data_IF_893262636080
#
_entry.id   IF_893262636080
#
_cell.length_a   1.000
_cell.length_b   1.000
_cell.length_c   1.000
_cell.angle_alpha   90.00
_cell.angle_beta   90.00
_cell.angle_gamma   90.00
#
_symmetry.space_group_name_H-M   'P 1'
#
loop_
_entity.id
_entity.type
_entity.pdbx_description
1 polymer ?
#
# COMPACT_ATOMS: atom_id res chain seq x y z
N UNK A 1 21.37 5.58 -6.53
CA UNK A 1 22.07 6.44 -5.63
C UNK A 1 21.62 7.97 -5.55
N UNK A 2 21.46 8.34 -7.27
CA UNK A 2 21.59 9.97 -7.65
C UNK A 2 19.63 9.82 -7.61
N UNK A 3 19.30 8.91 -8.83
CA UNK A 3 17.52 8.84 -8.52
C UNK A 3 16.80 8.75 -7.25
N UNK A 4 17.44 8.33 -6.25
CA UNK A 4 17.00 7.97 -5.02
C UNK A 4 16.93 9.75 -4.51
N UNK A 5 18.47 9.57 -4.41
CA UNK A 5 18.28 11.49 -3.69
C UNK A 5 17.16 12.60 -4.33
N UNK A 6 16.98 12.33 -6.14
CA UNK A 6 16.11 13.16 -6.50
C UNK A 6 14.93 13.05 -5.97
N UNK A 7 13.94 11.47 -5.95
CA UNK A 7 13.21 11.25 -5.45
C UNK A 7 12.93 11.65 -4.07
N UNK A 8 13.59 11.91 -3.11
CA UNK A 8 13.65 12.34 -1.75
C UNK A 8 13.67 13.41 -2.21
N UNK A 9 14.51 14.70 -2.74
CA UNK A 9 14.10 16.02 -2.86
C UNK A 9 12.97 16.17 -3.36
N UNK A 10 12.34 15.53 -4.37
CA UNK A 10 10.76 16.04 -4.86
C UNK A 10 10.10 15.64 -3.72
N UNK A 11 9.79 14.59 -3.37
CA UNK A 11 8.95 14.31 -2.01
C UNK A 11 9.16 15.58 -1.07
N UNK A 12 10.14 15.97 -0.59
CA UNK A 12 9.96 16.91 0.41
C UNK A 12 9.15 18.64 -0.51
N UNK A 13 9.35 18.66 -1.33
CA UNK A 13 8.96 19.59 -2.25
C UNK A 13 7.13 19.67 -2.01
N UNK A 14 6.97 18.15 -2.37
CA UNK A 14 5.48 17.56 -1.96
C UNK A 14 5.25 17.83 -0.71
N UNK A 15 5.89 17.63 0.07
CA UNK A 15 5.46 17.88 1.51
C UNK A 15 5.21 19.25 2.38
N UNK A 16 6.42 19.88 2.07
CA UNK A 16 6.67 21.35 2.14
C UNK A 16 5.00 21.77 1.93
N UNK A 17 4.93 21.79 0.58
CA UNK A 17 3.86 22.08 0.12
C UNK A 17 1.90 21.81 0.41
N UNK A 18 2.08 20.40 1.13
CA UNK A 18 0.86 20.01 2.28
C UNK A 18 0.93 20.10 3.11
N UNK A 19 2.04 20.49 4.20
CA UNK A 19 1.77 20.37 5.11
C UNK A 19 1.45 22.09 5.35
N UNK A 20 1.33 23.21 4.60
CA UNK A 20 0.86 24.51 4.76
C UNK A 20 -0.55 24.08 4.65
N UNK A 21 -0.97 22.99 3.91
CA UNK A 21 -2.64 23.24 3.82
C UNK A 21 -3.27 21.90 4.61
N UNK A 22 -2.79 21.35 5.25
CA UNK A 22 -3.23 20.53 6.33
C UNK A 22 -3.08 18.64 5.75
N UNK A 23 -3.05 18.95 4.26
CA UNK A 23 -2.83 17.63 3.85
C UNK A 23 -1.49 16.30 3.98
N UNK A 24 -1.99 15.26 3.90
CA UNK A 24 -1.14 13.94 4.47
C UNK A 24 -0.79 13.35 2.98
N UNK A 25 0.48 13.02 2.27
CA UNK A 25 0.94 12.59 1.41
C UNK A 25 1.19 11.07 1.94
N UNK A 26 0.62 9.71 1.05
CA UNK A 26 0.54 8.57 1.08
C UNK A 26 1.91 8.53 0.24
N UNK A 27 2.98 8.08 0.78
CA UNK A 27 4.23 7.45 -0.17
C UNK A 27 3.93 5.77 -0.59
N UNK A 28 3.25 5.23 -1.90
CA UNK A 28 3.21 3.92 -2.14
C UNK A 28 4.31 3.09 -2.06
N UNK A 29 4.64 2.03 -1.77
CA UNK A 29 5.10 1.01 -2.34
C UNK A 29 5.15 0.51 -3.38
N UNK A 30 6.33 1.04 -4.45
CA UNK A 30 5.93 0.53 -5.81
C UNK A 30 6.08 -0.60 -6.66
N UNK A 31 6.09 -1.15 -7.66
CA UNK A 31 6.19 -2.85 -8.23
C UNK A 31 7.90 -2.65 -7.97
N UNK A 32 8.01 -3.61 -8.69
CA UNK A 32 9.66 -4.34 -9.05
C UNK A 32 10.05 -3.38 -9.35
N UNK A 33 9.52 -2.96 -11.08
CA UNK A 33 10.03 -2.40 -12.44
C UNK A 33 10.18 -0.60 -12.01
N UNK A 34 10.18 -0.39 -10.68
CA UNK A 34 9.87 0.90 -10.59
C UNK A 34 11.39 1.32 -9.72
N UNK A 35 10.99 2.96 -9.57
CA UNK A 35 12.46 3.22 -8.80
C UNK A 35 11.69 2.97 -7.28
N UNK A 36 12.58 2.31 -6.73
CA UNK A 36 12.47 1.96 -5.01
C UNK A 36 11.76 1.02 -5.08
N UNK A 37 10.94 0.41 -6.38
CA UNK A 37 10.64 -1.21 -6.51
C UNK A 37 11.49 -2.37 -5.24
N UNK A 38 11.76 -2.29 -4.52
CA UNK A 38 12.91 -2.85 -4.05
C UNK A 38 12.95 -2.29 -2.23
N UNK A 39 12.40 -3.35 -1.56
CA UNK A 39 12.59 -3.57 0.02
C UNK A 39 13.43 -2.50 0.21
N UNK A 40 14.76 -2.70 -0.13
CA UNK A 40 15.73 -2.15 0.65
C UNK A 40 15.54 -0.80 0.01
N UNK A 41 15.25 -0.35 -1.33
CA UNK A 41 15.50 1.10 -1.28
C UNK A 41 13.89 1.84 -0.73
N UNK A 42 13.24 1.14 -0.78
CA UNK A 42 11.71 1.58 -0.25
C UNK A 42 12.36 2.03 1.13
N UNK A 43 12.54 0.92 2.18
CA UNK A 43 12.96 1.54 3.76
C UNK A 43 13.47 2.52 3.56
N UNK A 44 14.55 2.45 2.67
CA UNK A 44 16.01 3.86 3.04
C UNK A 44 14.98 5.27 2.59
N UNK A 45 14.33 5.17 1.57
CA UNK A 45 13.64 6.30 1.26
C UNK A 45 12.49 6.19 2.12
N UNK A 46 11.51 5.77 3.48
CA UNK A 46 10.83 6.01 4.50
C UNK A 46 12.16 6.43 5.56
N UNK A 47 12.92 5.84 5.77
CA UNK A 47 13.96 6.53 6.68
C UNK A 47 14.87 7.96 6.44
N UNK A 48 14.90 8.39 5.21
CA UNK A 48 15.56 9.63 4.99
C UNK A 48 13.72 10.52 5.21
N UNK A 49 13.02 10.29 4.88
CA UNK A 49 11.83 11.59 4.90
C UNK A 49 10.93 10.91 6.73
N UNK A 50 11.68 10.19 7.62
CA UNK A 50 11.10 10.11 8.74
C UNK A 50 11.02 11.43 9.30
N UNK A 51 11.43 12.52 8.94
CA UNK A 51 11.07 14.10 9.77
C UNK A 51 10.58 14.57 8.89
N UNK A 52 9.37 14.08 7.88
CA UNK A 52 8.11 14.49 7.42
C UNK A 52 7.25 14.12 8.08
N UNK A 53 6.81 14.87 9.07
CA UNK A 53 5.28 13.80 9.62
C UNK A 53 3.99 13.92 8.47
N UNK A 54 4.37 14.97 7.68
CA UNK A 54 2.89 14.68 6.28
C UNK A 54 3.01 13.87 5.67
N UNK A 55 4.39 13.13 5.36
CA UNK A 55 4.51 12.15 4.28
C UNK A 55 4.22 10.75 5.84
N UNK A 56 3.19 9.70 4.90
CA UNK A 56 2.34 8.64 5.28
C UNK A 56 3.12 7.45 4.42
N UNK A 57 2.98 6.10 4.94
CA UNK A 57 2.84 5.27 3.97
C UNK A 57 1.78 4.67 3.19
N UNK A 58 1.54 4.41 2.01
CA UNK A 58 0.72 3.63 1.71
C UNK A 58 1.12 2.33 1.28
N UNK A 59 0.71 1.41 1.49
CA UNK A 59 0.73 0.14 1.44
C UNK A 59 0.03 -0.74 0.76
N UNK A 60 0.20 -0.96 -0.86
CA UNK A 60 -0.02 -1.98 -2.36
C UNK A 60 0.08 -3.84 -2.14
N UNK A 61 -0.65 -4.02 -1.78
CA UNK A 61 -0.56 -5.66 -1.41
C UNK A 61 -0.03 -6.24 -2.51
N UNK A 62 -0.69 -5.73 -4.00
CA UNK A 62 -0.36 -6.82 -5.15
C UNK A 62 1.02 -6.43 -5.40
N UNK A 63 1.61 -5.08 -5.63
CA UNK A 63 3.14 -4.80 -5.89
C UNK A 63 3.99 -5.46 -4.63
N UNK A 64 3.61 -5.44 -3.12
CA UNK A 64 4.46 -6.29 -2.09
C UNK A 64 4.22 -7.74 -2.36
N UNK A 65 3.49 -8.55 -2.89
CA UNK A 65 3.21 -9.77 -3.21
C UNK A 65 4.36 -10.51 -4.73
N UNK A 66 4.77 -9.28 -5.33
CA UNK A 66 6.18 -9.94 -6.56
C UNK A 66 7.13 -9.28 -6.05
N UNK A 67 7.43 -9.32 -4.76
CA UNK A 67 8.78 -9.30 -4.11
C UNK A 67 8.46 -10.73 -3.15
N UNK A 68 10.07 -11.18 -2.97
CA UNK A 68 10.14 -12.00 -1.78
C UNK A 68 10.07 -11.34 -0.47
N UNK A 69 8.99 -11.70 0.04
CA UNK A 69 9.26 -11.31 1.45
C UNK A 69 8.76 -9.29 1.71
N UNK A 70 7.63 -9.46 0.81
CA UNK A 70 7.10 -7.69 0.36
C UNK A 70 5.82 -7.45 1.41
N UNK A 71 5.14 -9.15 1.09
CA UNK A 71 3.91 -8.80 1.88
C UNK A 71 4.64 -8.66 3.64
N UNK A 72 5.40 -9.01 4.22
CA UNK A 72 5.95 -9.06 5.68
C UNK A 72 6.07 -7.87 5.63
N UNK A 73 6.86 -7.22 5.04
CA UNK A 73 6.92 -6.00 5.17
C UNK A 73 6.59 -4.55 5.47
N UNK A 74 4.83 -4.51 5.39
CA UNK A 74 3.98 -4.41 6.13
C UNK A 74 4.46 -3.63 7.19
N UNK A 75 5.29 -4.43 8.06
CA UNK A 75 5.46 -4.81 9.62
C UNK A 75 6.20 -3.18 10.08
N UNK A 76 6.97 -2.84 8.69
CA UNK A 76 8.61 -1.79 8.61
C UNK A 76 7.48 -0.27 8.78
N UNK A 77 6.11 -0.37 8.42
CA UNK A 77 5.53 0.75 7.86
C UNK A 77 4.00 0.58 8.34
N UNK A 78 3.62 -0.01 8.68
CA UNK A 78 2.39 -0.17 9.81
C UNK A 78 1.72 1.10 10.89
N UNK A 79 2.82 1.25 11.12
CA UNK A 79 2.61 2.40 12.10
C UNK A 79 2.00 3.81 12.03
N UNK A 80 2.52 3.46 10.78
CA UNK A 80 2.64 5.38 9.75
C UNK A 80 1.36 5.10 8.51
N UNK A 81 0.96 3.60 8.35
CA UNK A 81 0.31 3.78 7.27
C UNK A 81 -0.98 4.00 7.29
N UNK A 82 -1.68 5.16 6.23
CA UNK A 82 -2.41 5.95 6.75
C UNK A 82 -3.13 5.39 5.46
N UNK A 83 -3.06 4.40 4.04
CA UNK A 83 -4.02 3.79 3.29
C UNK A 83 -3.74 2.40 2.51
N UNK A 84 -3.98 1.54 2.34
CA UNK A 84 -3.83 0.21 2.19
C UNK A 84 -4.79 0.17 0.47
N UNK A 85 -3.69 0.05 0.00
CA UNK A 85 -4.45 -0.42 -2.09
C UNK A 85 -4.29 -1.97 -1.61
N UNK A 86 -5.82 -2.41 -2.31
CA UNK A 86 -6.07 -3.62 -2.16
C UNK A 86 -6.10 -4.32 -3.10
N UNK A 87 -5.46 -5.38 -3.53
CA UNK A 87 -5.57 -6.08 -4.72
C UNK A 87 -4.70 -7.77 -4.73
N UNK A 88 -5.57 -8.54 -5.35
CA UNK A 88 -4.27 -9.30 -5.17
C UNK A 88 -4.26 -10.60 -6.18
N UNK A 89 -2.59 -11.13 -6.76
CA UNK A 89 -2.07 -11.83 -7.59
C UNK A 89 -1.52 -12.59 -7.66
N UNK A 90 -0.97 -13.88 -8.42
CA UNK A 90 -0.24 -14.94 -8.37
C UNK A 90 1.34 -14.99 -7.75
N UNK A 91 1.31 -13.72 -7.86
CA UNK A 91 3.01 -13.39 -7.38
C UNK A 91 4.17 -13.40 -8.64
N UNK A 92 3.48 -13.22 -9.88
CA UNK A 92 4.55 -13.11 -10.86
C UNK A 92 4.33 -12.05 -11.68
N UNK A 93 3.11 -10.93 -11.90
CA UNK A 93 2.30 -10.65 -12.26
C UNK A 93 1.45 -9.15 -11.19
N UNK A 94 1.10 -8.01 -11.82
CA UNK A 94 0.28 -7.19 -11.16
C UNK A 94 -1.20 -7.47 -12.17
N UNK A 95 -1.97 -8.35 -11.51
CA UNK A 95 -2.97 -8.91 -11.95
C UNK A 95 -3.48 -8.20 -11.99
N UNK A 96 -3.79 -7.31 -10.66
CA UNK A 96 -5.19 -6.69 -9.69
C UNK A 96 -6.42 -7.41 -9.60
N UNK A 97 -6.51 -8.41 -9.36
CA UNK A 97 -7.70 -9.52 -8.77
C UNK A 97 -8.28 -9.50 -7.58
N UNK A 98 -9.40 -9.24 -7.52
CA UNK A 98 -9.82 -9.25 -6.19
C UNK A 98 -9.25 -10.15 -4.89
N UNK A 99 -9.38 -9.77 -3.43
CA UNK A 99 -8.90 -10.28 -2.55
C UNK A 99 -9.11 -11.66 -2.78
N UNK A 100 -8.44 -12.95 -2.50
CA UNK A 100 -8.41 -14.01 -2.51
C UNK A 100 -8.67 -14.61 -3.93
N UNK A 101 -8.60 -14.05 -4.88
CA UNK A 101 -8.43 -15.23 -6.57
C UNK A 101 -7.01 -15.17 -6.50
N UNK A 102 -5.95 -14.84 -6.15
CA UNK A 102 -4.79 -14.57 -6.18
C UNK A 102 -3.91 -15.38 -4.89
N UNK A 103 -2.83 -15.22 -4.43
CA UNK A 103 -2.01 -15.81 -3.72
C UNK A 103 -1.19 -15.16 -2.49
N UNK A 104 -1.93 -13.88 -2.52
CA UNK A 104 -1.66 -13.38 -1.07
C UNK A 104 -1.72 -13.89 0.11
N UNK A 105 -0.69 -13.87 1.25
CA UNK A 105 -1.37 -14.37 2.78
C UNK A 105 -2.42 -13.67 3.40
N UNK A 106 -3.29 -13.33 3.16
CA UNK A 106 -4.21 -12.14 3.75
C UNK A 106 -4.63 -12.87 5.21
N UNK A 107 -4.81 -13.63 5.35
CA UNK A 107 -4.63 -13.63 7.06
C UNK A 107 -3.51 -13.37 7.88
N UNK A 108 -2.30 -13.43 7.58
CA UNK A 108 -1.03 -12.50 7.89
C UNK A 108 -1.30 -10.70 7.40
N UNK A 109 -1.32 -11.05 6.61
CA UNK A 109 -1.94 -8.75 6.37
C UNK A 109 -2.63 -8.59 6.94
N UNK A 110 -3.76 -9.59 7.38
CA UNK A 110 -4.86 -8.62 7.95
C UNK A 110 -4.31 -8.53 9.40
N UNK A 111 -4.19 -9.82 9.86
CA UNK A 111 -3.89 -9.93 11.16
C UNK A 111 -2.51 -8.62 11.68
N UNK A 112 -1.38 -8.47 10.63
CA UNK A 112 -0.75 -7.45 10.97
C UNK A 112 -1.63 -6.01 11.16
N UNK A 113 -2.55 -5.87 10.17
CA UNK A 113 -3.02 -4.18 10.14
C UNK A 113 -3.61 -3.95 11.68
N UNK A 114 -4.64 -5.24 11.76
CA UNK A 114 -5.49 -5.42 13.06
C UNK A 114 -4.60 -5.34 13.89
N UNK A 115 -3.63 -5.74 14.76
CA UNK A 115 -3.04 -5.77 15.73
C UNK A 115 -1.55 -4.31 16.11
N UNK A 116 -1.45 -4.18 14.41
CA UNK A 116 -1.56 -2.52 14.52
C UNK A 116 -2.65 -1.46 14.79
N UNK A 117 -3.52 -2.03 14.89
CA UNK A 117 -5.19 -0.76 15.39
C UNK A 117 -5.17 -0.06 13.90
N UNK A 118 -4.75 -0.43 12.70
CA UNK A 118 -5.14 0.13 11.67
C UNK A 118 -6.17 0.94 11.43
N UNK A 119 -7.09 2.11 11.17
CA UNK A 119 -7.67 2.91 10.60
C UNK A 119 -7.33 3.84 9.85
N UNK A 120 -7.01 3.38 8.82
CA UNK A 120 -6.77 4.02 7.88
C UNK A 120 -7.69 4.17 6.94
N UNK A 121 -7.74 4.30 5.38
CA UNK A 121 -8.25 3.92 3.86
C UNK A 121 -8.15 2.61 3.92
N UNK A 122 -9.00 2.16 3.60
CA UNK A 122 -8.84 0.67 2.29
C UNK A 122 -9.25 0.78 1.22
N UNK A 123 -8.70 0.83 0.19
CA UNK A 123 -9.40 0.76 -1.68
C UNK A 123 -8.78 -0.70 -2.03
N UNK A 124 -10.04 -0.75 -3.12
CA UNK A 124 -9.82 -2.33 -4.00
C UNK A 124 -8.83 -1.35 -5.06
N UNK A 125 -8.24 -1.97 -5.77
CA UNK A 125 -7.20 -2.04 -6.74
C UNK A 125 -7.63 -2.97 -7.67
N UNK A 126 -8.68 -2.94 -8.33
CA UNK A 126 -9.20 -3.98 -9.62
C UNK A 126 -9.47 -3.47 -11.20
N UNK A 127 -8.64 -4.21 -12.02
CA UNK A 127 -8.75 -3.78 -13.57
C UNK A 127 -8.57 -5.14 -14.01
N UNK A 128 -9.19 -4.71 -15.26
CA UNK A 128 -9.49 -5.40 -16.66
C UNK A 128 -9.81 -6.85 -15.96
N UNK A 129 -10.79 -7.24 -15.59
CA UNK A 129 -11.62 -8.17 -15.08
C UNK A 129 -13.31 -8.66 -15.59
N UNK A 130 -13.11 -9.53 -15.65
CA UNK A 130 -14.37 -9.98 -16.55
C UNK A 130 -16.00 -9.94 -15.77
N UNK A 131 -16.75 -8.82 -16.42
CA UNK A 131 -17.92 -8.71 -15.20
C UNK A 131 -17.69 -7.83 -14.22
N UNK A 132 -17.02 -6.65 -14.06
CA UNK A 132 -16.88 -5.98 -12.93
C UNK A 132 -17.41 -5.64 -11.90
N UNK A 133 -18.90 -5.44 -12.45
CA UNK A 133 -19.57 -4.93 -11.53
C UNK A 133 -19.84 -5.96 -10.17
N UNK A 134 -20.22 -7.35 -10.79
CA UNK A 134 -20.04 -8.25 -9.71
C UNK A 134 -18.95 -8.17 -9.24
N UNK A 135 -17.45 -8.49 -9.33
CA UNK A 135 -16.81 -8.42 -8.81
C UNK A 135 -16.44 -7.36 -7.77
N UNK A 136 -16.25 -6.00 -8.07
CA UNK A 136 -16.22 -5.00 -7.36
C UNK A 136 -17.35 -4.90 -6.19
N UNK A 137 -18.47 -5.61 -6.27
CA UNK A 137 -19.27 -6.17 -4.91
C UNK A 137 -18.82 -7.05 -4.43
N UNK A 138 -18.16 -8.14 -4.86
CA UNK A 138 -17.65 -9.16 -3.61
C UNK A 138 -16.49 -8.91 -3.35
N UNK A 139 -15.48 -7.96 -3.98
CA UNK A 139 -14.52 -7.73 -3.25
C UNK A 139 -15.10 -6.53 -2.02
N UNK A 140 -16.17 -5.58 -2.52
CA UNK A 140 -16.55 -4.92 -1.63
C UNK A 140 -16.79 -5.44 -0.40
N UNK A 141 -17.51 -6.61 -0.39
CA UNK A 141 -18.22 -7.50 0.78
C UNK A 141 -17.17 -7.29 1.72
N UNK A 142 -16.18 -8.73 0.63
CA UNK A 142 -14.95 -9.00 1.57
C UNK A 142 -14.25 -8.18 2.16
N UNK A 143 -14.14 -6.62 1.97
CA UNK A 143 -13.71 -5.75 2.35
C UNK A 143 -14.42 -5.40 3.66
N UNK A 144 -15.30 -4.92 3.54
CA UNK A 144 -16.56 -4.83 4.70
C UNK A 144 -16.39 -5.79 5.83
N UNK A 145 -16.28 -7.10 5.27
CA UNK A 145 -15.90 -8.42 6.26
C UNK A 145 -14.96 -7.79 7.40
N UNK A 146 -13.66 -7.28 6.81
CA UNK A 146 -12.36 -7.17 7.59
C UNK A 146 -12.32 -6.11 8.60
N UNK A 147 -13.46 -5.05 8.27
CA UNK A 147 -13.65 -3.86 9.37
C UNK A 147 -14.91 -3.15 8.92
N UNK A 148 -15.63 -4.34 9.88
CA UNK A 148 -17.19 -3.94 9.89
C UNK A 148 -17.74 -2.66 10.63
N UNK A 149 -16.98 -1.59 11.18
CA UNK A 149 -16.96 -0.56 11.53
C UNK A 149 -16.76 0.80 10.83
N UNK A 150 -16.40 0.21 9.60
CA UNK A 150 -15.63 0.90 8.72
C UNK A 150 -16.92 0.85 7.55
N UNK A 151 -17.75 0.46 7.51
CA UNK A 151 -18.91 0.08 6.80
C UNK A 151 -20.28 1.36 6.80
N UNK A 152 -20.92 1.63 5.62
CA UNK A 152 -21.53 2.98 5.94
C UNK A 152 -22.61 2.57 6.64
#
# INVERSE_FOLDING_TARGET
>A
AEQLALAEESIRQVAQWAADRGVRVALENPPPYELAGDLASLLALYRQLADEPVVQACFDTGHAHLLPGGVEAVHAVVKELLVVHLSDNMGSADDHLPPEAGTIPWPTLLSALHNAGFTGAAVLELTDLPEPEEILVKGWQWMAEQWPEAAP
#
